data_IF_620481719775
#
_entry.id   IF_620481719775
#
_cell.length_a   1.000
_cell.length_b   1.000
_cell.length_c   1.000
_cell.angle_alpha   90.00
_cell.angle_beta   90.00
_cell.angle_gamma   90.00
#
_symmetry.space_group_name_H-M   'P 1'
#
loop_
_entity.id
_entity.type
_entity.pdbx_description
1 polymer ?
#
# COMPACT_ATOMS: atom_id res chain seq x y z
N UNK A 1 -13.64 26.83 -9.95
CA UNK A 1 -12.87 27.14 -8.86
C UNK A 1 -11.88 26.30 -9.51
N UNK A 2 -10.64 27.01 -9.68
CA UNK A 2 -8.82 26.61 -10.29
C UNK A 2 -8.63 26.19 -9.45
N UNK A 3 -8.13 24.66 -9.23
CA UNK A 3 -7.58 23.53 -8.51
C UNK A 3 -6.93 22.91 -9.38
N UNK A 4 -5.36 23.99 -9.30
CA UNK A 4 -4.00 22.95 -9.78
C UNK A 4 -2.96 23.04 -9.37
N UNK A 5 -2.56 23.60 -7.81
CA UNK A 5 -1.25 23.53 -7.82
C UNK A 5 -1.33 23.38 -5.91
N UNK A 6 -2.41 23.10 -5.25
CA UNK A 6 -2.24 23.00 -4.31
C UNK A 6 -1.20 22.04 -3.47
N UNK A 7 -0.70 22.41 -2.41
CA UNK A 7 0.14 21.21 -1.33
C UNK A 7 -1.00 20.26 -0.23
N UNK A 8 -2.01 20.82 -0.24
CA UNK A 8 -3.44 19.68 -0.20
C UNK A 8 -3.68 19.11 -1.21
N UNK A 9 -3.77 19.40 -2.34
CA UNK A 9 -3.88 18.51 -3.13
C UNK A 9 -3.24 17.24 -3.85
N UNK A 10 -1.86 17.92 -3.66
CA UNK A 10 -0.64 16.70 -4.03
C UNK A 10 -1.01 15.69 -3.12
N UNK A 11 -0.62 16.17 -1.45
CA UNK A 11 -1.12 15.13 -0.56
C UNK A 11 -2.01 14.25 -0.67
N UNK A 12 -3.11 15.13 -1.27
CA UNK A 12 -4.69 13.93 -1.42
C UNK A 12 -4.33 13.16 -2.53
N UNK A 13 -3.58 13.46 -3.95
CA UNK A 13 -3.24 12.35 -4.65
C UNK A 13 -1.94 11.56 -4.25
N UNK A 14 -1.06 11.90 -3.52
CA UNK A 14 -0.25 11.15 -3.07
C UNK A 14 -0.79 9.84 -2.23
N UNK A 15 -1.95 10.43 -1.30
CA UNK A 15 -2.62 9.19 -0.86
C UNK A 15 -3.40 8.26 -1.25
N UNK A 16 -3.98 8.99 -2.64
CA UNK A 16 -4.67 8.04 -3.74
C UNK A 16 -4.09 7.23 -4.28
N UNK A 17 -2.56 7.12 -4.23
CA UNK A 17 -2.03 6.34 -4.96
C UNK A 17 -1.48 5.35 -4.91
N UNK A 18 -1.44 5.00 -3.15
CA UNK A 18 -1.37 4.12 -2.30
C UNK A 18 -2.91 3.04 -2.60
N UNK A 19 -3.82 3.35 -2.59
CA UNK A 19 -4.88 2.99 -2.62
C UNK A 19 -5.06 2.59 -4.32
N UNK A 20 -4.47 2.91 -5.23
CA UNK A 20 -4.40 2.39 -6.48
C UNK A 20 -3.34 1.40 -6.46
N UNK A 21 -2.42 1.04 -5.69
CA UNK A 21 -1.40 0.12 -5.96
C UNK A 21 -1.76 -1.05 -4.76
N UNK A 22 -3.25 -1.03 -3.66
CA UNK A 22 -3.43 -1.97 -2.79
C UNK A 22 -3.35 -3.48 -4.20
N UNK A 23 -2.90 -4.39 -3.46
CA UNK A 23 -3.33 -6.03 -4.04
C UNK A 23 -3.79 -6.20 -2.95
N UNK A 24 -5.00 -7.96 -3.41
CA UNK A 24 -5.19 -8.89 -2.14
C UNK A 24 -7.05 -8.63 -2.68
N UNK A 25 -7.67 -9.08 -1.56
CA UNK A 25 -9.08 -8.88 -1.31
C UNK A 25 -8.94 -7.19 -1.02
N UNK A 26 -10.47 -6.48 -1.69
CA UNK A 26 -10.71 -5.33 -1.29
C UNK A 26 -12.16 -4.99 -0.64
N UNK A 27 -11.99 -4.05 0.29
CA UNK A 27 -13.32 -4.17 1.04
C UNK A 27 -14.41 -3.05 1.15
N UNK A 28 -14.52 -2.87 -0.31
CA UNK A 28 -15.57 -2.29 -0.85
C UNK A 28 -15.34 -0.75 -0.69
N UNK A 29 -14.42 -0.05 0.13
CA UNK A 29 -13.88 1.50 0.50
C UNK A 29 -13.12 1.92 -0.50
N UNK A 30 -13.10 1.44 -1.78
CA UNK A 30 -12.28 1.43 -3.29
C UNK A 30 -12.82 3.16 -3.35
N UNK A 31 -11.62 3.98 -3.33
CA UNK A 31 -12.18 4.78 -4.05
C UNK A 31 -11.90 4.87 -5.77
N UNK A 32 -11.76 3.63 -6.59
CA UNK A 32 -11.67 3.58 -7.88
C UNK A 32 -12.67 2.83 -8.15
N UNK A 33 -13.34 2.77 -9.22
CA UNK A 33 -14.08 2.41 -9.99
C UNK A 33 -13.21 1.04 -10.43
N UNK A 34 -12.39 1.26 -11.36
CA UNK A 34 -11.42 0.38 -12.41
C UNK A 34 -10.12 -0.59 -11.26
N UNK A 35 -10.24 -0.64 -9.85
CA UNK A 35 -9.94 -1.64 -9.46
C UNK A 35 -10.49 -2.48 -8.45
N UNK A 36 -9.86 -3.20 -8.25
CA UNK A 36 -10.97 -4.74 -7.71
C UNK A 36 -10.24 -5.63 -7.45
N UNK A 37 -10.27 -6.46 -6.87
CA UNK A 37 -9.50 -7.94 -5.90
C UNK A 37 -8.49 -7.85 -7.27
N UNK A 38 -7.66 -8.54 -6.62
CA UNK A 38 -6.13 -9.11 -7.22
C UNK A 38 -5.44 -10.10 -6.40
N UNK A 39 -4.45 -10.62 -7.03
CA UNK A 39 -3.59 -11.85 -6.36
C UNK A 39 -4.35 -12.73 -5.50
N UNK A 40 -4.99 -13.04 -5.10
CA UNK A 40 -6.38 -13.65 -4.10
C UNK A 40 -5.43 -14.92 -3.75
N UNK A 41 -4.95 -15.80 -5.00
CA UNK A 41 -3.67 -16.87 -4.69
C UNK A 41 -2.13 -16.55 -4.21
N UNK A 42 -1.77 -15.48 -3.51
CA UNK A 42 -0.60 -15.09 -3.23
C UNK A 42 -0.33 -15.69 -2.01
N UNK A 43 0.92 -16.82 -2.01
CA UNK A 43 1.41 -17.66 -1.29
C UNK A 43 0.64 -19.03 -1.04
N UNK A 44 -0.17 -19.23 -1.70
CA UNK A 44 -0.59 -20.95 -1.52
C UNK A 44 -0.16 -21.92 -1.77
N UNK A 45 1.02 -21.35 -2.84
CA UNK A 45 2.01 -22.17 -3.39
C UNK A 45 2.96 -23.21 -1.78
N UNK A 46 2.72 -22.27 -1.46
CA UNK A 46 3.76 -22.46 0.36
C UNK A 46 2.64 -22.63 1.27
N UNK A 47 1.56 -22.59 0.76
CA UNK A 47 0.68 -22.88 2.50
C UNK A 47 0.36 -21.79 2.95
N UNK A 48 0.96 -20.45 2.65
CA UNK A 48 0.36 -19.24 2.65
C UNK A 48 -0.50 -18.47 2.83
N UNK A 49 -1.11 -17.12 3.80
CA UNK A 49 -1.87 -15.88 2.99
C UNK A 49 -0.73 -14.76 2.45
N UNK A 50 -0.24 -14.79 1.73
CA UNK A 50 0.40 -13.38 1.39
C UNK A 50 -0.42 -12.08 0.79
N UNK A 51 -1.81 -12.70 0.50
CA UNK A 51 -2.53 -11.44 -0.02
C UNK A 51 -2.51 -9.67 0.50
N UNK A 52 -2.71 -9.13 0.55
CA UNK A 52 -2.32 -7.80 0.26
C UNK A 52 -1.41 -6.75 0.19
N UNK A 53 -1.12 -5.76 0.49
CA UNK A 53 -0.17 -5.54 0.71
C UNK A 53 -0.20 -4.41 -0.64
N UNK A 54 1.35 -3.42 -1.35
CA UNK A 54 1.34 -3.05 -2.75
C UNK A 54 2.02 -3.66 -3.76
N UNK A 55 1.63 -3.19 -5.13
CA UNK A 55 2.33 -3.87 -6.27
C UNK A 55 3.37 -2.88 -6.00
N UNK A 56 4.60 -2.83 -6.52
CA UNK A 56 5.74 -2.05 -6.37
C UNK A 56 5.68 -0.57 -7.55
N UNK A 57 5.70 -1.24 -8.43
CA UNK A 57 5.54 0.14 -9.84
C UNK A 57 4.21 -0.21 -10.76
N UNK A 58 4.50 -0.12 -11.93
CA UNK A 58 3.18 -0.22 -13.21
C UNK A 58 3.46 -2.06 -13.40
N UNK A 59 4.08 -3.46 -12.60
CA UNK A 59 3.86 -4.09 -12.63
C UNK A 59 2.94 -4.59 -11.76
N UNK A 60 3.25 -6.13 -11.39
CA UNK A 60 2.14 -6.73 -10.16
C UNK A 60 3.18 -7.57 -9.14
N UNK A 61 4.35 -7.38 -9.56
CA UNK A 61 5.50 -7.84 -8.26
C UNK A 61 5.18 -7.23 -6.98
N UNK A 62 5.56 -7.68 -5.57
CA UNK A 62 5.29 -7.56 -4.48
C UNK A 62 6.56 -7.22 -3.82
N UNK A 63 7.58 -6.14 -4.22
CA UNK A 63 8.77 -6.49 -3.63
C UNK A 63 8.75 -5.44 -2.12
N UNK A 64 9.42 -6.58 -1.41
CA UNK A 64 9.14 -6.17 0.02
C UNK A 64 10.00 -5.04 0.83
N UNK A 65 11.04 -4.92 0.25
CA UNK A 65 12.26 -4.01 0.33
C UNK A 65 11.56 -2.22 -0.42
N UNK A 66 11.26 -2.26 -1.08
CA UNK A 66 11.02 -1.01 -1.77
C UNK A 66 9.33 -0.60 -0.92
N UNK A 67 8.92 -1.67 -0.78
CA UNK A 67 7.38 -1.26 -0.25
C UNK A 67 7.65 -0.99 1.20
N UNK A 68 8.60 -2.00 2.11
CA UNK A 68 8.74 -1.30 3.53
C UNK A 68 9.76 0.24 3.55
N UNK A 69 10.08 0.24 2.56
CA UNK A 69 10.64 1.91 2.37
C UNK A 69 9.30 2.58 2.49
N UNK A 70 8.92 2.73 1.80
CA UNK A 70 7.26 4.00 1.12
C UNK A 70 6.62 3.40 2.73
N UNK A 71 6.36 2.47 3.48
CA UNK A 71 5.34 2.34 4.69
C UNK A 71 5.97 3.25 5.54
N UNK A 72 7.21 3.19 5.62
CA UNK A 72 8.38 3.80 6.80
C UNK A 72 8.43 5.57 6.17
N UNK A 73 8.27 5.53 5.29
CA UNK A 73 8.67 7.24 4.73
C UNK A 73 7.35 7.65 4.62
N UNK A 74 6.26 7.15 4.48
CA UNK A 74 4.96 7.70 4.99
C UNK A 74 4.26 7.70 6.35
N UNK A 75 4.54 6.94 7.14
CA UNK A 75 4.70 6.68 8.54
C UNK A 75 5.58 8.23 9.31
N UNK A 76 6.75 8.03 8.64
CA UNK A 76 7.65 9.59 9.17
C UNK A 76 7.19 10.58 9.02
N UNK A 77 6.10 10.75 7.63
CA UNK A 77 6.00 11.78 7.10
C UNK A 77 4.53 12.12 8.33
N UNK A 78 3.75 10.98 8.39
CA UNK A 78 2.43 11.48 9.00
C UNK A 78 3.09 11.76 10.52
N UNK A 79 3.60 11.22 11.06
CA UNK A 79 4.34 11.36 12.31
C UNK A 79 5.00 13.25 12.63
N UNK A 80 5.92 13.49 11.57
CA UNK A 80 6.79 14.87 11.58
C UNK A 80 5.73 15.62 10.95
N UNK A 81 4.72 15.44 10.22
CA UNK A 81 3.66 16.58 9.69
C UNK A 81 2.41 16.37 10.08
N UNK A 82 1.99 15.94 11.01
CA UNK A 82 0.39 15.48 11.58
C UNK A 82 -0.42 16.65 11.26
N UNK A 83 0.18 17.66 11.85
CA UNK A 83 -1.08 19.42 11.65
C UNK A 83 -0.66 19.54 9.66
N UNK A 84 -0.27 19.26 9.15
CA UNK A 84 -0.32 19.37 7.77
C UNK A 84 -1.44 17.80 7.16
N UNK A 85 -1.62 16.73 7.13
CA UNK A 85 -2.33 16.00 7.18
C UNK A 85 -3.67 16.31 7.42
N UNK A 86 -4.22 17.27 8.93
CA UNK A 86 -4.78 17.56 9.27
C UNK A 86 -5.72 18.38 8.56
N UNK A 87 -4.66 19.31 8.10
CA UNK A 87 -5.68 20.93 7.60
C UNK A 87 -5.89 20.31 5.68
N UNK A 88 -5.08 18.86 5.71
CA UNK A 88 -5.38 17.94 4.31
C UNK A 88 -6.45 17.37 4.32
N UNK A 89 -7.01 17.38 5.53
CA UNK A 89 -8.15 15.81 5.73
C UNK A 89 -7.42 14.78 5.53
N UNK A 90 -6.33 14.79 5.64
CA UNK A 90 -5.80 13.18 5.13
C UNK A 90 -5.04 12.17 6.14
N UNK A 91 -5.27 12.76 7.08
CA UNK A 91 -4.78 11.61 8.68
C UNK A 91 -5.31 10.43 8.37
N UNK A 92 -6.46 10.25 8.59
CA UNK A 92 -7.35 8.42 8.69
C UNK A 92 -6.80 8.11 6.79
N UNK A 93 -6.88 8.74 5.66
CA UNK A 93 -6.22 7.65 4.58
C UNK A 93 -4.83 7.40 4.81
N UNK A 94 -4.09 8.32 5.35
CA UNK A 94 -2.40 8.08 5.41
C UNK A 94 -2.54 6.59 6.57
N UNK A 95 -3.56 6.64 7.29
CA UNK A 95 -3.17 5.74 8.85
C UNK A 95 -3.78 4.37 8.03
N UNK A 96 -5.13 4.28 7.04
CA UNK A 96 -5.33 3.73 6.64
C UNK A 96 -3.97 3.04 5.69
N UNK A 97 -3.88 3.39 4.76
CA UNK A 97 -2.51 3.00 3.63
C UNK A 97 -1.22 2.42 4.52
N UNK A 98 -0.89 3.45 6.01
CA UNK A 98 -0.38 2.84 6.08
C UNK A 98 0.01 1.21 7.25
N UNK A 99 -1.55 1.14 7.46
CA UNK A 99 -2.02 -0.47 7.83
C UNK A 99 -2.30 -0.83 6.64
N UNK A 100 -2.58 -0.89 5.66
CA UNK A 100 -2.69 -2.27 4.34
C UNK A 100 -1.32 -2.81 4.15
N UNK A 101 -0.46 -1.74 4.38
CA UNK A 101 1.21 -2.43 4.01
C UNK A 101 1.58 -2.90 5.58
N UNK A 102 1.49 -2.27 6.24
CA UNK A 102 1.97 -3.10 7.72
C UNK A 102 1.11 -4.70 7.92
N UNK A 103 -0.40 -4.80 7.52
CA UNK A 103 -0.80 -5.96 7.83
C UNK A 103 -0.62 -6.89 6.60
N UNK A 104 -0.23 -6.69 5.64
CA UNK A 104 0.66 -7.19 4.89
C UNK A 104 2.24 -7.83 5.50
N UNK A 105 3.07 -6.81 5.70
CA UNK A 105 3.98 -7.25 6.74
C UNK A 105 4.24 -8.21 7.77
N UNK A 106 3.00 -8.45 8.34
CA UNK A 106 2.28 -9.30 9.44
C UNK A 106 1.78 -10.77 9.10
N UNK A 107 1.76 -10.73 7.68
CA UNK A 107 1.16 -12.20 7.13
C UNK A 107 2.80 -12.36 6.32
N UNK A 108 3.70 -11.42 5.75
CA UNK A 108 4.84 -11.90 5.41
C UNK A 108 5.78 -12.49 6.62
N UNK A 109 5.67 -12.17 7.79
CA UNK A 109 6.56 -12.81 9.12
C UNK A 109 5.90 -13.82 9.15
N UNK A 110 6.00 -15.18 8.75
CA UNK A 110 5.23 -16.47 9.06
C UNK A 110 5.65 -16.92 10.43
N UNK A 111 7.37 -16.40 10.60
CA UNK A 111 7.68 -17.38 11.73
C UNK A 111 8.39 -16.58 12.20
N UNK A 112 9.01 -16.78 13.88
CA UNK A 112 10.22 -15.92 14.16
C UNK A 112 11.58 -16.20 13.44
N UNK A 113 12.00 -14.93 12.91
CA UNK A 113 13.33 -14.71 11.64
C UNK A 113 12.95 -15.90 10.51
N UNK A 114 11.16 -16.14 10.22
CA UNK A 114 11.22 -15.81 8.89
C UNK A 114 10.48 -14.65 8.19
N UNK A 115 10.62 -14.48 7.27
CA UNK A 115 10.25 -12.72 6.20
C UNK A 115 10.49 -13.58 4.97
N UNK A 116 8.72 -13.21 4.17
CA UNK A 116 8.45 -13.12 2.54
C UNK A 116 8.82 -12.13 2.19
N UNK A 117 10.27 -11.88 1.80
CA UNK A 117 10.73 -10.68 1.68
C UNK A 117 10.69 -10.77 -0.54
N UNK A 118 9.62 -11.12 -1.15
CA UNK A 118 8.95 -10.99 -2.57
C UNK A 118 7.83 -12.17 -2.54
N UNK A 119 7.04 -11.64 -3.55
CA UNK A 119 6.05 -12.15 -4.15
C UNK A 119 5.37 -11.99 -5.50
N UNK A 120 5.79 -13.52 -6.33
CA UNK A 120 5.48 -13.57 -7.96
C UNK A 120 7.26 -13.18 -8.77
N UNK A 121 7.17 -13.72 -9.69
CA UNK A 121 8.55 -13.63 -10.42
C UNK A 121 7.93 -12.90 -11.42
N UNK A 122 9.40 -11.60 -12.26
CA UNK A 122 9.29 -10.69 -12.73
C UNK A 122 9.01 -11.93 -14.35
N UNK A 123 7.78 -11.79 -14.53
CA UNK A 123 7.62 -12.84 -16.20
C UNK A 123 7.08 -11.45 -16.96
N UNK A 124 7.90 -10.82 -17.39
CA UNK A 124 7.44 -10.00 -18.72
C UNK A 124 6.26 -11.27 -19.62
N UNK A 125 5.23 -10.21 -20.09
CA UNK A 125 4.50 -11.37 -21.39
C UNK A 125 5.45 -11.78 -22.12
#
# INVERSE_FOLDING_TARGET
MTYHDSPVQALCMGILFYDAQRSGPLDGSERFDWRGDSALGDGSDNGLDLTGGYYDAGDHVKFGFPMAYSVTVLSWGLLSYRAGYEAAGQVTAAENAIRFGTDYFLKAHSASMTLWGQVRDFVGP
#
